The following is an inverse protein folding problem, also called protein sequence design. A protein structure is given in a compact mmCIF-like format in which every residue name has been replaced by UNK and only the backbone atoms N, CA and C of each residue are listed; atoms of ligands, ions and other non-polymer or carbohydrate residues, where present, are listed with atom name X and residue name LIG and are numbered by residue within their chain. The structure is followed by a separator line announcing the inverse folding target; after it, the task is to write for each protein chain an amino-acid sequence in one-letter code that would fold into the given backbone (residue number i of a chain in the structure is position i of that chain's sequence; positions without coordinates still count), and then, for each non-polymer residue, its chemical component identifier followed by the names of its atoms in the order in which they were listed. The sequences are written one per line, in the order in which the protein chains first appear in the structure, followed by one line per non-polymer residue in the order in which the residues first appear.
data_IF_131733911920
#
_entry.id   IF_131733911920
#
_cell.length_a   1.000
_cell.length_b   1.000
_cell.length_c   1.000
_cell.angle_alpha   90.00
_cell.angle_beta   90.00
_cell.angle_gamma   90.00
#
_symmetry.space_group_name_H-M   'P 1'
#
loop_
_entity.id
_entity.type
_entity.pdbx_description
1 polymer ?
#
# COMPACT_ATOMS: atom_id res chain seq x y z
N UNK A 1 22.95 -10.33 1.63
CA UNK A 1 22.21 -11.53 2.09
C UNK A 1 23.23 -13.23 1.77
N UNK A 2 23.52 -13.00 0.57
CA UNK A 2 24.35 -14.34 0.20
C UNK A 2 25.23 -14.71 0.60
N UNK A 3 26.42 -13.48 1.00
CA UNK A 3 27.81 -13.89 1.97
C UNK A 3 27.00 -14.33 3.73
N UNK A 4 25.75 -14.07 4.46
CA UNK A 4 25.44 -14.86 5.60
C UNK A 4 24.93 -16.10 5.35
N UNK A 5 23.64 -16.31 3.98
CA UNK A 5 23.41 -17.70 3.77
C UNK A 5 24.54 -18.70 3.37
N UNK A 6 25.98 -18.04 3.28
CA UNK A 6 26.79 -19.07 2.92
C UNK A 6 27.16 -19.47 4.21
N UNK A 7 27.55 -18.18 4.91
CA UNK A 7 28.02 -19.01 6.62
C UNK A 7 27.02 -19.71 6.97
N UNK A 8 25.77 -19.77 7.30
CA UNK A 8 24.42 -20.36 7.29
C UNK A 8 25.27 -22.19 6.80
N UNK A 9 24.83 -21.97 5.73
CA UNK A 9 25.05 -23.51 4.66
C UNK A 9 26.50 -24.11 5.25
N UNK A 10 27.42 -23.79 5.59
CA UNK A 10 29.01 -23.93 6.08
C UNK A 10 28.62 -24.73 7.62
N UNK A 11 27.93 -23.97 8.42
CA UNK A 11 27.59 -23.94 9.42
C UNK A 11 26.53 -25.14 9.59
N UNK A 12 25.82 -25.17 8.71
CA UNK A 12 24.87 -26.48 8.94
C UNK A 12 25.43 -27.98 8.02
N UNK A 13 26.26 -27.91 7.56
CA UNK A 13 26.77 -29.21 6.59
C UNK A 13 28.27 -29.25 7.59
N UNK A 14 28.60 -28.74 8.32
CA UNK A 14 29.26 -28.84 9.31
C UNK A 14 28.79 -29.51 10.88
N UNK A 15 28.16 -29.46 11.05
CA UNK A 15 26.93 -30.32 12.24
C UNK A 15 27.46 -31.86 12.33
N UNK A 16 27.21 -32.39 13.18
CA UNK A 16 27.68 -33.82 13.77
C UNK A 16 26.24 -34.56 13.45
N UNK A 17 25.16 -33.70 13.50
CA UNK A 17 23.47 -34.29 13.18
C UNK A 17 23.46 -34.22 12.26
N UNK A 18 23.50 -35.55 11.18
CA UNK A 18 22.75 -35.64 9.63
C UNK A 18 21.50 -34.82 9.77
N UNK A 19 21.71 -33.71 8.67
CA UNK A 19 20.53 -32.64 8.07
C UNK A 19 19.91 -32.36 9.35
N UNK A 20 20.64 -31.62 10.04
CA UNK A 20 20.05 -30.73 11.36
C UNK A 20 19.00 -30.12 10.95
N UNK A 21 17.58 -29.52 12.26
CA UNK A 21 16.80 -28.38 12.29
C UNK A 21 17.07 -27.22 11.97
N UNK A 22 17.37 -26.90 10.96
CA UNK A 22 17.43 -25.31 10.50
C UNK A 22 16.61 -24.44 10.03
N UNK A 23 16.27 -23.35 10.97
CA UNK A 23 15.38 -22.02 10.44
C UNK A 23 15.98 -20.90 10.60
N UNK A 24 16.13 -20.02 9.40
CA UNK A 24 16.38 -18.62 9.41
C UNK A 24 15.55 -17.43 9.35
N UNK A 25 16.32 -16.44 10.54
CA UNK A 25 15.26 -15.66 10.67
C UNK A 25 15.65 -14.12 9.74
N UNK A 26 15.10 -13.67 9.14
CA UNK A 26 15.55 -12.22 8.50
C UNK A 26 14.58 -11.03 8.49
N UNK A 27 14.66 -9.79 8.38
CA UNK A 27 13.93 -8.85 8.22
C UNK A 27 14.50 -8.16 7.31
N UNK A 28 13.89 -8.18 5.74
CA UNK A 28 14.35 -7.71 4.36
C UNK A 28 13.00 -8.03 3.53
N UNK A 29 13.61 -7.48 2.07
CA UNK A 29 12.45 -7.35 1.14
C UNK A 29 13.10 -8.57 0.53
N UNK A 30 12.37 -9.36 -0.22
CA UNK A 30 12.81 -10.89 -0.72
C UNK A 30 11.38 -11.04 -1.60
N UNK A 31 11.56 -11.64 -2.42
CA UNK A 31 11.13 -11.66 -3.89
C UNK A 31 11.43 -12.40 -4.79
N UNK A 32 10.58 -13.37 -5.36
CA UNK A 32 10.69 -13.95 -6.66
C UNK A 32 11.22 -12.87 -8.12
N UNK A 33 12.63 -12.45 -8.38
CA UNK A 33 13.02 -11.77 -8.95
C UNK A 33 12.71 -12.85 -10.31
N UNK A 34 11.76 -12.23 -11.53
CA UNK A 34 11.61 -12.89 -12.86
C UNK A 34 10.45 -12.85 -13.02
N UNK A 35 9.24 -12.98 -11.64
CA UNK A 35 7.84 -13.06 -12.38
C UNK A 35 7.13 -12.08 -12.33
N UNK A 36 6.70 -11.58 -13.17
CA UNK A 36 5.95 -10.46 -13.57
C UNK A 36 4.85 -9.29 -12.28
N UNK A 37 4.21 -10.59 -11.77
CA UNK A 37 3.30 -10.30 -11.03
C UNK A 37 3.29 -9.28 -9.61
N UNK A 38 4.58 -9.65 -9.27
CA UNK A 38 4.82 -8.58 -7.85
C UNK A 38 5.17 -7.44 -7.95
N UNK A 39 5.51 -6.79 -9.43
CA UNK A 39 6.26 -5.32 -9.81
C UNK A 39 4.97 -4.55 -9.87
N UNK A 40 3.83 -4.51 -10.50
CA UNK A 40 2.41 -4.02 -10.66
C UNK A 40 2.08 -3.03 -9.30
N UNK A 41 1.85 -1.86 -9.77
CA UNK A 41 0.68 -1.35 -8.37
C UNK A 41 -0.65 -2.20 -7.62
N UNK A 42 -1.31 -2.94 -8.73
CA UNK A 42 -2.20 -3.74 -8.27
C UNK A 42 -1.44 -4.98 -7.72
N UNK A 43 -0.22 -5.50 -7.77
CA UNK A 43 0.83 -6.95 -7.43
C UNK A 43 1.80 -6.71 -6.39
N UNK A 44 1.92 -5.50 -5.52
CA UNK A 44 2.59 -4.73 -4.66
C UNK A 44 2.25 -5.66 -2.95
N UNK A 45 3.28 -6.23 -3.07
CA UNK A 45 3.44 -6.88 -1.57
C UNK A 45 3.25 -6.09 -0.09
N UNK A 46 3.73 -5.17 -0.70
CA UNK A 46 4.62 -3.80 -0.07
C UNK A 46 2.54 -2.96 0.51
N UNK A 47 3.01 -2.42 2.08
CA UNK A 47 1.90 -1.99 1.80
C UNK A 47 2.29 -0.01 2.55
N UNK A 48 1.60 0.98 2.59
CA UNK A 48 1.54 2.21 2.72
C UNK A 48 2.39 2.44 3.95
N UNK A 49 1.92 1.67 5.02
CA UNK A 49 2.54 1.83 6.39
C UNK A 49 4.16 1.01 6.73
N UNK A 50 4.37 0.52 5.19
CA UNK A 50 5.53 -0.19 5.26
C UNK A 50 7.07 1.17 5.16
N UNK A 51 8.45 1.10 5.89
CA UNK A 51 9.28 1.64 5.31
C UNK A 51 10.18 1.25 4.09
N UNK A 52 10.79 2.19 3.00
CA UNK A 52 11.57 1.49 2.29
C UNK A 52 13.16 0.93 3.06
N UNK A 53 13.52 -0.06 2.93
CA UNK A 53 14.30 -0.40 3.50
C UNK A 53 15.52 -0.31 2.40
N UNK A 54 15.91 0.40 1.12
CA UNK A 54 16.79 0.31 0.32
C UNK A 54 17.98 1.19 1.45
N UNK A 55 18.81 0.32 1.06
CA UNK A 55 20.48 0.97 1.71
C UNK A 55 21.42 0.06 0.72
N UNK A 56 21.36 1.70 0.30
CA UNK A 56 22.96 1.26 -0.71
C UNK A 56 22.42 1.03 -2.10
N UNK A 57 21.33 0.42 -2.68
CA UNK A 57 20.80 0.47 -3.75
C UNK A 57 20.75 -0.98 -4.59
N UNK A 58 20.86 -1.79 -3.43
CA UNK A 58 19.95 -3.42 -3.36
C UNK A 58 18.28 -3.39 -2.65
N UNK A 59 17.72 -3.14 -4.12
CA UNK A 59 16.24 -3.01 -3.01
C UNK A 59 15.55 -4.06 -3.11
N UNK A 60 16.13 -5.51 -3.56
CA UNK A 60 15.61 -6.30 -3.27
C UNK A 60 16.74 -8.28 -3.26
N UNK A 61 16.46 -9.20 -2.01
CA UNK A 61 16.92 -10.08 -2.57
C UNK A 61 16.25 -11.38 -3.23
N UNK A 62 16.95 -11.71 -3.82
CA UNK A 62 16.27 -12.94 -4.89
C UNK A 62 15.98 -13.73 -3.61
N UNK A 63 14.69 -14.39 -3.81
CA UNK A 63 14.58 -16.02 -2.75
C UNK A 63 15.26 -16.92 -3.30
N UNK A 64 15.78 -17.42 -4.55
CA UNK A 64 16.62 -18.40 -4.58
C UNK A 64 18.06 -18.40 -4.03
N UNK A 65 18.25 -17.61 -3.12
CA UNK A 65 19.26 -17.08 -2.49
C UNK A 65 19.50 -18.25 -1.01
N UNK A 66 17.95 -18.60 -0.88
CA UNK A 66 18.21 -19.42 0.41
C UNK A 66 18.39 -21.00 -0.24
N UNK A 67 18.24 -21.24 -1.54
CA UNK A 67 17.91 -22.82 -2.38
C UNK A 67 19.36 -23.44 -1.91
N UNK A 68 19.89 -24.63 -1.26
CA UNK A 68 20.52 -25.13 -1.23
C UNK A 68 21.10 -25.05 0.30
N UNK A 69 20.85 -24.16 0.90
CA UNK A 69 21.33 -23.68 2.37
C UNK A 69 21.33 -24.71 3.40
N UNK A 70 20.44 -25.74 3.30
CA UNK A 70 20.17 -26.77 4.20
C UNK A 70 19.00 -26.26 5.31
N UNK A 71 18.05 -25.00 4.74
CA UNK A 71 17.21 -25.08 5.41
C UNK A 71 15.65 -25.45 5.27
N UNK A 72 15.16 -25.55 6.48
CA UNK A 72 13.60 -26.20 6.43
C UNK A 72 12.94 -25.37 6.10
N UNK A 73 12.97 -24.03 6.79
CA UNK A 73 12.18 -22.64 6.92
C UNK A 73 12.79 -21.36 7.21
N UNK A 74 12.39 -20.32 6.20
CA UNK A 74 12.79 -18.94 6.65
C UNK A 74 11.76 -18.53 6.71
N UNK A 75 11.63 -17.23 7.89
CA UNK A 75 10.97 -16.85 8.69
C UNK A 75 11.03 -15.31 8.35
N UNK A 76 10.46 -14.66 7.60
CA UNK A 76 10.57 -13.42 7.63
C UNK A 76 10.01 -12.31 8.31
N UNK A 77 10.36 -11.16 8.58
CA UNK A 77 9.38 -10.24 8.72
C UNK A 77 9.71 -8.77 7.80
N UNK A 78 8.98 -7.75 8.15
CA UNK A 78 9.03 -6.59 7.00
C UNK A 78 7.84 -6.39 6.53
N UNK A 79 7.37 -7.14 5.93
CA UNK A 79 6.07 -7.05 4.77
C UNK A 79 4.81 -7.54 5.97
N UNK A 80 3.70 -6.49 5.72
CA UNK A 80 2.67 -6.25 6.45
C UNK A 80 1.70 -7.40 6.00
N UNK A 81 1.28 -7.78 4.98
CA UNK A 81 0.79 -8.79 4.15
C UNK A 81 1.49 -10.52 4.52
N UNK A 82 0.80 -10.89 5.14
CA UNK A 82 1.41 -12.71 5.11
C UNK A 82 1.26 -13.63 4.35
N UNK A 83 2.30 -14.08 3.45
CA UNK A 83 2.52 -14.76 2.35
C UNK A 83 3.26 -15.62 1.91
N UNK A 84 3.70 -16.56 1.25
CA UNK A 84 4.96 -17.50 1.13
C UNK A 84 5.48 -16.93 -0.46
N UNK A 85 6.73 -16.44 -0.44
CA UNK A 85 7.66 -16.30 -1.50
C UNK A 85 8.19 -17.56 -2.10
N UNK A 86 7.45 -18.17 -3.22
CA UNK A 86 8.00 -19.19 -3.37
C UNK A 86 9.53 -19.44 -3.92
N UNK A 87 9.68 -19.90 -2.72
CA UNK A 87 10.92 -20.54 -2.75
C UNK A 87 11.52 -22.10 -3.47
N UNK A 88 12.68 -22.56 -4.12
CA UNK A 88 12.78 -23.90 -4.77
C UNK A 88 12.52 -25.03 -3.62
N UNK A 89 13.03 -25.49 -3.09
CA UNK A 89 13.34 -26.33 -1.87
C UNK A 89 12.88 -26.07 -0.51
N UNK A 90 13.03 -24.74 0.10
CA UNK A 90 12.90 -24.23 1.07
C UNK A 90 11.69 -23.26 0.87
N UNK A 91 11.36 -23.09 2.52
CA UNK A 91 9.91 -22.67 2.30
C UNK A 91 10.16 -21.40 3.15
N UNK A 92 9.69 -20.02 2.41
CA UNK A 92 10.29 -18.77 2.53
C UNK A 92 9.09 -18.05 2.99
N UNK A 93 8.53 -17.39 4.06
CA UNK A 93 7.03 -16.86 3.84
C UNK A 93 7.39 -15.35 5.05
N UNK A 94 7.12 -14.75 4.42
CA UNK A 94 6.54 -13.13 5.48
C UNK A 94 5.48 -13.58 6.22
N UNK A 95 5.06 -13.66 7.39
CA UNK A 95 4.25 -13.79 8.51
C UNK A 95 3.06 -12.48 8.41
N UNK A 96 3.25 -11.61 8.04
CA UNK A 96 2.83 -10.35 8.34
C UNK A 96 3.05 -9.53 9.21
N UNK A 97 1.96 -8.40 9.24
CA UNK A 97 1.58 -7.59 10.82
C UNK A 97 0.50 -8.33 11.86
N UNK A 98 0.14 -8.33 13.03
CA UNK A 98 -0.91 -8.80 13.60
C UNK A 98 -2.07 -7.78 13.30
N UNK A 99 -1.98 -6.55 12.97
CA UNK A 99 -2.76 -5.51 13.03
C UNK A 99 -2.60 -4.86 11.70
N UNK A 100 -4.03 -4.85 10.82
CA UNK A 100 -3.91 -3.62 10.02
C UNK A 100 -3.51 -2.07 10.29
N UNK A 101 -2.13 -1.91 9.82
CA UNK A 101 -1.11 -0.14 10.31
C UNK A 101 -1.80 0.85 9.13
N UNK A 102 -2.43 0.24 8.04
CA UNK A 102 -2.81 1.81 6.83
C UNK A 102 -4.25 1.07 6.49
N UNK A 103 -4.68 1.59 5.48
CA UNK A 103 -5.75 1.59 4.77
C UNK A 103 -5.65 0.56 3.93
N UNK A 104 -4.34 0.41 3.05
CA UNK A 104 -3.90 -0.21 1.96
C UNK A 104 -4.27 -1.62 2.41
N UNK A 105 -4.07 -2.00 3.77
CA UNK A 105 -3.75 -3.09 4.39
C UNK A 105 -5.43 -3.90 4.41
N UNK A 106 -6.69 -2.75 4.28
CA UNK A 106 -7.77 -2.68 4.50
C UNK A 106 -8.08 -4.86 4.36
N UNK A 107 -7.96 -4.91 3.18
CA UNK A 107 -8.30 -6.16 2.27
C UNK A 107 -7.26 -7.62 2.94
N UNK A 108 -6.22 -7.34 3.85
CA UNK A 108 -5.61 -7.81 4.60
C UNK A 108 -6.28 -9.38 5.68
N UNK A 109 -6.14 -9.96 5.12
CA UNK A 109 -6.06 -11.21 6.22
C UNK A 109 -4.98 -11.22 7.41
N UNK A 110 -5.48 -11.24 8.62
CA UNK A 110 -4.24 -11.29 9.46
C UNK A 110 -4.26 -12.42 9.99
N UNK A 111 -3.11 -13.39 10.05
CA UNK A 111 -2.95 -14.67 11.09
C UNK A 111 -1.69 -14.87 11.52
N UNK A 112 -1.47 -15.65 12.42
CA UNK A 112 -0.33 -16.42 12.85
C UNK A 112 -0.08 -17.48 11.88
N UNK A 113 1.35 -17.62 11.86
CA UNK A 113 2.07 -19.04 11.36
C UNK A 113 2.34 -19.62 12.22
N UNK A 114 1.88 -21.24 12.26
CA UNK A 114 2.24 -21.72 13.37
C UNK A 114 3.22 -23.04 12.44
N UNK A 115 4.26 -23.63 12.72
CA UNK A 115 5.42 -24.10 11.79
C UNK A 115 5.98 -25.40 12.42
N UNK A 116 5.51 -26.87 12.13
CA UNK A 116 6.15 -27.66 13.07
C UNK A 116 7.22 -28.39 12.33
N UNK A 117 8.37 -28.07 12.35
CA UNK A 117 9.68 -28.68 11.95
C UNK A 117 9.93 -30.15 12.44
N UNK A 118 9.70 -30.90 11.31
CA UNK A 118 9.44 -32.29 11.45
C UNK A 118 11.08 -32.86 10.90
N UNK A 119 11.19 -34.28 11.05
CA UNK A 119 12.48 -35.18 11.45
C UNK A 119 12.99 -34.41 10.14
N UNK A 120 14.71 -34.52 10.10
CA UNK A 120 15.32 -34.35 9.07
C UNK A 120 14.86 -34.52 7.89
N UNK A 121 14.97 -34.44 6.43
CA UNK A 121 13.88 -34.51 5.37
C UNK A 121 12.62 -35.09 5.18
N UNK A 122 11.80 -34.51 6.49
CA UNK A 122 10.38 -34.55 6.23
C UNK A 122 9.93 -33.24 6.45
N UNK A 123 8.72 -32.65 5.31
CA UNK A 123 8.14 -31.28 5.08
C UNK A 123 7.75 -31.29 6.04
N UNK A 124 7.57 -29.37 6.39
CA UNK A 124 7.39 -28.75 7.34
C UNK A 124 5.41 -28.94 7.40
N UNK A 125 5.11 -28.74 8.38
CA UNK A 125 3.55 -28.64 8.67
C UNK A 125 3.74 -27.37 8.57
N UNK A 126 2.56 -26.75 7.92
CA UNK A 126 2.28 -25.19 8.28
C UNK A 126 0.87 -25.33 8.42
N UNK A 127 0.63 -24.49 9.32
CA UNK A 127 -0.94 -23.90 9.32
C UNK A 127 -1.56 -22.26 10.08
N UNK A 128 -2.00 -21.78 9.59
CA UNK A 128 -2.33 -20.23 9.69
C UNK A 128 -3.81 -20.19 10.55
N UNK A 129 -3.72 -19.50 11.46
CA UNK A 129 -4.62 -19.43 12.72
C UNK A 129 -4.93 -17.78 12.19
N UNK A 130 -6.22 -17.46 12.02
CA UNK A 130 -6.74 -15.96 11.90
C UNK A 130 -6.51 -15.54 12.57
N UNK A 131 -6.56 -14.39 12.92
CA UNK A 131 -6.37 -13.15 13.67
C UNK A 131 -7.67 -12.14 13.43
N UNK A 132 -8.58 -11.97 14.31
CA UNK A 132 -10.09 -11.47 13.77
C UNK A 132 -9.65 -10.17 14.56
N UNK A 133 -9.60 -9.01 13.49
CA UNK A 133 -9.11 -7.73 14.05
C UNK A 133 -10.43 -7.09 14.93
N UNK A 134 -9.67 -6.03 15.60
CA UNK A 134 -10.71 -5.71 16.80
C UNK A 134 -11.73 -4.42 16.06
N UNK A 135 -11.31 -3.96 14.68
CA UNK A 135 -12.59 -3.31 14.00
C UNK A 135 -11.87 -2.98 12.75
N UNK A 136 -13.45 -3.63 11.66
CA UNK A 136 -12.70 -3.23 10.21
C UNK A 136 -12.28 -2.16 9.62
N UNK A 137 -11.73 -1.76 8.66
CA UNK A 137 -11.49 -1.26 7.90
C UNK A 137 -11.83 -0.85 6.78
N UNK A 138 -12.48 0.69 6.35
CA UNK A 138 -12.90 0.85 5.22
C UNK A 138 -12.49 2.04 4.40
N UNK A 139 -12.35 1.85 2.83
CA UNK A 139 -11.79 2.81 2.01
C UNK A 139 -13.13 2.97 1.19
N UNK A 140 -14.00 4.58 1.54
CA UNK A 140 -14.86 4.93 0.90
C UNK A 140 -14.60 6.09 0.14
N UNK A 141 -15.38 5.78 -1.19
CA UNK A 141 -15.46 7.04 -1.74
C UNK A 141 -16.52 7.08 -2.89
N UNK A 142 -17.27 8.36 -2.59
CA UNK A 142 -18.45 8.76 -3.07
C UNK A 142 -18.91 10.36 -2.71
N UNK A 143 -20.10 10.93 -3.42
CA UNK A 143 -20.50 12.14 -2.64
C UNK A 143 -20.82 12.28 -1.35
N UNK A 144 -20.53 13.53 -1.02
CA UNK A 144 -21.27 13.78 0.23
C UNK A 144 -22.46 13.01 0.91
N UNK A 145 -23.72 13.45 -0.09
CA UNK A 145 -25.11 12.85 0.16
C UNK A 145 -24.76 10.97 0.01
N UNK A 146 -24.35 10.45 -0.75
CA UNK A 146 -23.83 9.19 -0.45
C UNK A 146 -23.39 8.62 0.45
N UNK A 147 -22.01 9.37 0.68
CA UNK A 147 -21.07 9.16 2.29
C UNK A 147 -22.60 8.74 3.45
N UNK A 148 -23.00 9.95 3.74
CA UNK A 148 -24.32 9.92 4.48
C UNK A 148 -25.34 9.09 4.71
N UNK A 149 -25.93 8.48 3.52
CA UNK A 149 -26.91 7.65 2.88
C UNK A 149 -26.88 6.48 3.85
N UNK A 150 -27.48 5.13 4.09
CA UNK A 150 -28.02 4.27 4.30
C UNK A 150 -26.88 3.07 3.67
N UNK A 151 -26.64 3.48 2.06
CA UNK A 151 -25.67 2.52 1.41
C UNK A 151 -24.13 2.46 2.21
N UNK A 152 -23.55 3.09 3.05
CA UNK A 152 -22.07 2.14 3.94
C UNK A 152 -22.49 2.29 5.43
N UNK A 153 -23.86 1.90 5.93
CA UNK A 153 -24.25 1.86 7.19
C UNK A 153 -23.85 0.35 7.47
N UNK A 154 -23.00 -0.12 7.48
CA UNK A 154 -22.22 -1.37 8.06
C UNK A 154 -20.53 -0.75 8.12
N UNK A 155 -20.29 0.38 7.75
CA UNK A 155 -19.10 0.90 7.71
C UNK A 155 -18.69 1.97 8.78
N UNK A 156 -20.18 2.35 9.62
CA UNK A 156 -20.46 3.53 10.34
C UNK A 156 -19.72 3.10 11.49
N UNK A 157 -19.36 2.00 11.83
CA UNK A 157 -18.04 1.80 13.16
C UNK A 157 -16.98 1.12 12.65
N UNK A 158 -16.32 1.28 11.32
CA UNK A 158 -14.79 0.35 10.71
C UNK A 158 -14.12 2.03 11.50
N UNK A 159 -12.60 1.97 11.31
CA UNK A 159 -11.62 3.10 10.64
C UNK A 159 -12.16 2.84 9.23
N UNK A 160 -12.47 4.38 9.17
CA UNK A 160 -12.54 4.81 7.79
C UNK A 160 -12.11 5.64 7.16
N UNK A 161 -11.56 5.39 5.88
CA UNK A 161 -11.23 6.38 4.59
C UNK A 161 -12.14 6.80 4.15
N UNK A 162 -12.13 8.45 3.97
CA UNK A 162 -13.55 8.85 3.31
C UNK A 162 -13.14 9.89 2.84
N UNK A 163 -13.07 9.43 1.15
CA UNK A 163 -12.88 10.44 0.00
C UNK A 163 -14.43 11.28 -0.67
N UNK A 164 -14.44 12.60 -0.28
CA UNK A 164 -15.31 12.87 -0.51
C UNK A 164 -15.40 13.27 -2.60
N UNK A 165 -16.27 12.92 -3.25
CA UNK A 165 -15.91 13.45 -4.52
C UNK A 165 -17.10 14.48 -5.25
N UNK A 166 -17.12 15.37 -4.30
CA UNK A 166 -18.35 16.40 -4.72
C UNK A 166 -17.63 17.71 -5.52
N UNK A 167 -18.17 18.09 -6.46
CA UNK A 167 -17.11 18.96 -7.46
C UNK A 167 -16.66 20.01 -6.64
N UNK A 168 -17.18 20.50 -5.39
CA UNK A 168 -16.48 21.74 -5.01
C UNK A 168 -16.48 21.16 -3.45
N UNK A 169 -15.95 21.30 -2.57
CA UNK A 169 -15.74 20.80 -0.89
C UNK A 169 -17.01 21.28 -0.55
N UNK A 170 -17.46 20.54 0.59
CA UNK A 170 -18.88 20.41 0.71
C UNK A 170 -18.80 21.32 2.33
N UNK A 171 -19.71 21.93 2.51
CA UNK A 171 -19.97 22.87 3.46
C UNK A 171 -19.66 22.15 5.02
N UNK A 172 -18.66 22.19 5.61
CA UNK A 172 -18.67 21.21 7.02
C UNK A 172 -18.60 19.78 7.15
N UNK A 173 -18.14 19.78 5.91
CA UNK A 173 -17.83 18.12 5.55
C UNK A 173 -17.23 17.39 6.70
N UNK A 174 -16.49 17.58 7.50
CA UNK A 174 -15.66 16.93 8.82
C UNK A 174 -16.62 16.58 9.54
N UNK A 175 -17.78 17.66 10.40
CA UNK A 175 -18.46 17.98 11.31
C UNK A 175 -19.66 16.74 10.48
N UNK A 176 -20.14 16.57 9.25
CA UNK A 176 -21.13 15.81 8.95
C UNK A 176 -20.45 14.16 8.84
N UNK A 177 -19.12 14.28 8.55
CA UNK A 177 -18.77 12.96 8.31
C UNK A 177 -18.77 12.34 9.54
N UNK A 178 -18.15 12.68 10.57
CA UNK A 178 -17.57 12.94 11.90
C UNK A 178 -19.12 12.35 12.79
N UNK A 179 -20.55 13.01 12.79
CA UNK A 179 -21.99 12.51 12.62
C UNK A 179 -22.34 11.20 12.48
N UNK A 180 -21.85 11.07 11.03
CA UNK A 180 -21.89 8.91 10.85
C UNK A 180 -21.16 8.07 11.22
N UNK A 181 -19.88 8.82 11.02
CA UNK A 181 -18.83 7.75 11.17
C UNK A 181 -17.91 7.92 12.09
N UNK A 182 -18.14 7.26 13.64
CA UNK A 182 -17.19 7.28 14.59
C UNK A 182 -15.91 7.43 14.63
N UNK A 183 -15.41 6.06 13.41
CA UNK A 183 -14.16 6.57 13.52
C UNK A 183 -13.35 6.82 12.32
N UNK A 184 -13.78 7.65 11.42
CA UNK A 184 -13.29 8.34 10.88
C UNK A 184 -12.02 8.98 10.65
N UNK A 185 -10.82 8.05 10.15
CA UNK A 185 -9.70 8.44 10.83
C UNK A 185 -8.44 9.51 9.52
N UNK A 186 -9.34 9.55 8.45
CA UNK A 186 -9.22 10.39 7.30
C UNK A 186 -10.03 10.59 6.40
N UNK A 187 -10.06 12.18 6.14
CA UNK A 187 -11.13 12.74 5.66
C UNK A 187 -10.66 13.33 4.48
N UNK A 188 -10.37 13.45 2.88
CA UNK A 188 -10.12 14.24 1.97
C UNK A 188 -11.23 14.81 0.93
N UNK A 189 -10.73 15.60 0.43
CA UNK A 189 -11.94 16.12 -0.97
C UNK A 189 -10.96 15.95 -2.26
N UNK A 190 -11.62 15.18 -2.79
CA UNK A 190 -11.07 14.62 -4.38
C UNK A 190 -12.41 14.59 -5.49
N UNK A 191 -12.63 15.91 -6.09
CA UNK A 191 -13.60 16.57 -6.81
C UNK A 191 -13.55 15.15 -8.35
N UNK A 192 -14.65 13.93 -8.38
CA UNK A 192 -14.44 12.88 -9.62
C UNK A 192 -14.17 13.81 -10.65
N UNK A 193 -14.12 15.00 -11.34
CA UNK A 193 -13.90 15.33 -12.56
C UNK A 193 -12.23 16.29 -12.74
N UNK A 194 -11.37 15.31 -11.24
CA UNK A 194 -10.25 16.41 -11.36
C UNK A 194 -9.43 15.84 -12.28
N UNK A 195 -9.17 16.45 -13.41
CA UNK A 195 -8.45 16.73 -14.93
C UNK A 195 -6.82 16.55 -13.92
N UNK A 196 -6.37 15.10 -14.38
CA UNK A 196 -5.04 14.55 -13.73
C UNK A 196 -4.03 15.66 -14.45
N UNK A 197 -3.54 16.87 -13.73
CA UNK A 197 -2.94 17.90 -14.33
C UNK A 197 -1.28 17.18 -14.48
N UNK A 198 -1.01 15.85 -13.85
CA UNK A 198 0.55 15.39 -14.68
C UNK A 198 0.53 14.82 -16.09
N UNK A 199 -0.59 14.51 -17.09
CA UNK A 199 -0.43 14.30 -18.42
C UNK A 199 -0.82 15.16 -19.04
N UNK A 200 -0.90 16.42 -19.13
CA UNK A 200 -1.42 16.90 -19.73
C UNK A 200 -1.02 18.89 -19.39
N UNK A 201 0.70 18.74 -19.86
CA UNK A 201 1.19 20.32 -19.43
C UNK A 201 0.93 21.30 -20.20
N UNK A 202 -0.05 21.11 -21.21
CA UNK A 202 -0.44 22.32 -22.06
C UNK A 202 1.10 22.83 -22.87
N UNK A 203 0.47 23.57 -24.29
CA UNK A 203 1.39 24.30 -24.57
C UNK A 203 1.10 25.57 -24.10
N UNK A 204 1.83 26.34 -23.54
CA UNK A 204 1.66 28.15 -23.26
C UNK A 204 2.53 29.21 -24.04
N UNK A 205 2.95 28.22 -25.18
CA UNK A 205 4.07 29.13 -26.14
C UNK A 205 2.59 30.19 -27.27
N UNK A 206 2.84 31.01 -27.10
CA UNK A 206 1.56 32.16 -27.80
C UNK A 206 0.71 32.72 -27.14
N UNK A 207 0.27 31.80 -25.85
CA UNK A 207 -1.29 32.49 -25.60
C UNK A 207 -0.74 33.57 -24.78
N UNK A 208 -1.69 34.43 -24.80
CA UNK A 208 -2.21 35.47 -23.57
C UNK A 208 -2.17 35.36 -22.09
N UNK A 209 -1.32 35.70 -20.84
CA UNK A 209 -1.43 35.18 -19.94
C UNK A 209 -2.72 35.02 -19.44
N UNK A 210 -3.76 35.90 -19.60
CA UNK A 210 -4.94 35.67 -19.03
C UNK A 210 -5.68 34.21 -19.61
N UNK A 211 -5.62 33.95 -20.75
CA UNK A 211 -5.94 32.35 -21.59
C UNK A 211 -5.22 31.56 -20.92
N UNK A 212 -3.48 31.61 -20.56
CA UNK A 212 -3.34 30.38 -19.70
C UNK A 212 -3.70 30.08 -18.13
N UNK A 213 -4.50 31.28 -17.51
CA UNK A 213 -5.37 31.54 -16.26
C UNK A 213 -6.34 30.68 -16.41
N UNK A 214 -7.04 30.93 -17.38
CA UNK A 214 -8.15 30.81 -17.90
C UNK A 214 -8.52 28.91 -17.87
N UNK A 215 -7.34 28.70 -19.44
CA UNK A 215 -7.18 27.14 -19.23
C UNK A 215 -6.88 25.89 -18.44
N UNK A 216 -6.21 27.27 -17.40
CA UNK A 216 -5.62 26.67 -16.03
C UNK A 216 -6.89 26.22 -15.11
N UNK A 217 -7.31 27.11 -15.13
CA UNK A 217 -9.01 27.45 -13.92
C UNK A 217 -9.88 26.07 -14.83
N UNK A 218 -9.84 26.23 -16.18
CA UNK A 218 -10.86 24.99 -16.88
C UNK A 218 -10.46 23.53 -16.37
N UNK A 219 -8.94 23.37 -16.54
CA UNK A 219 -8.13 22.53 -16.24
C UNK A 219 -8.70 21.61 -14.45
N UNK A 220 -8.97 22.61 -13.77
CA UNK A 220 -8.60 22.35 -12.19
C UNK A 220 -9.76 22.18 -11.66
N UNK A 221 -10.90 22.70 -12.04
CA UNK A 221 -12.23 22.85 -11.82
C UNK A 221 -13.61 22.49 -12.77
N UNK A 222 -12.81 21.71 -13.89
CA UNK A 222 -13.68 21.04 -15.43
C UNK A 222 -14.77 22.44 -16.20
N UNK A 223 -14.68 23.51 -15.80
CA UNK A 223 -15.64 24.78 -16.11
C UNK A 223 -15.00 25.68 -16.60
N UNK A 224 -15.61 26.50 -17.91
CA UNK A 224 -14.86 27.77 -17.94
C UNK A 224 -15.16 28.61 -17.58
N UNK A 225 -14.31 29.68 -17.00
CA UNK A 225 -14.60 31.25 -15.96
C UNK A 225 -15.76 31.85 -16.46
N UNK A 226 -16.62 31.82 -15.50
CA UNK A 226 -18.20 32.62 -16.20
C UNK A 226 -17.31 34.35 -16.05
N UNK A 227 -18.12 35.18 -16.64
CA UNK A 227 -17.83 36.39 -16.60
C UNK A 227 -17.60 36.97 -15.65
N UNK A 228 -17.83 36.75 -14.28
CA UNK A 228 -17.71 37.50 -13.02
C UNK A 228 -16.17 37.06 -12.74
N UNK A 229 -16.31 35.50 -12.73
CA UNK A 229 -14.58 35.13 -12.73
C UNK A 229 -13.22 35.50 -13.27
N UNK A 230 -13.60 35.55 -14.33
CA UNK A 230 -12.88 36.30 -15.55
C UNK A 230 -12.79 37.89 -15.21
N UNK A 231 -13.59 38.84 -14.91
CA UNK A 231 -13.23 39.97 -14.62
C UNK A 231 -12.51 39.97 -13.28
N UNK A 232 -12.19 39.31 -12.36
CA UNK A 232 -11.75 39.33 -11.12
C UNK A 232 -10.27 38.90 -11.80
N UNK A 233 -9.72 37.61 -12.06
CA UNK A 233 -8.46 36.96 -13.04
C UNK A 233 -8.10 38.42 -13.78
N UNK A 234 -9.09 39.32 -14.58
CA UNK A 234 -8.23 40.15 -15.27
C UNK A 234 -7.73 41.23 -14.32
N UNK A 235 -8.69 41.80 -13.13
CA UNK A 235 -7.89 42.71 -12.30
C UNK A 235 -7.30 42.36 -11.64
N UNK A 236 -6.88 41.13 -11.09
CA UNK A 236 -5.87 40.22 -10.25
C UNK A 236 -4.60 40.61 -11.36
N UNK A 237 -4.81 40.57 -12.48
CA UNK A 237 -3.37 40.44 -12.75
C UNK A 237 -3.25 41.50 -14.07
N UNK A 238 -3.69 42.89 -14.15
CA UNK A 238 -3.26 44.05 -14.46
C UNK A 238 -2.92 44.96 -12.98
N UNK A 239 -3.29 44.32 -11.89
CA UNK A 239 -2.78 45.05 -10.72
C UNK A 239 -1.15 44.55 -10.38
N UNK A 240 -0.88 43.11 -10.96
CA UNK A 240 0.56 42.59 -10.79
C UNK A 240 1.18 43.16 -11.53
N UNK A 241 1.38 43.90 -12.81
CA UNK A 241 1.76 44.42 -13.82
C UNK A 241 2.53 45.92 -14.05
#
# INVERSE_FOLDING_TARGET
MRAAVNLIRRDVAGRSVPTPRAVAVGHAFVANVGRPEEWTDEGRTTSESERDLTVGGVQVVPAGVFDGAGLQYVALGHLHRGHEVSGGDTIVRYSGSLLRYSFSEAAHDKHVVIVDIGAPGTACEIREVSLPQPRPMSRLRDSIDELLSDTYVDAREHFVELVVTDDAPPERMHARLDAVFAYALRKSHEPANRVSLARDRGDARGKEPLDVVADFLRKVTGAVPDEAQFAILRAGYEQCR
#
